data_IF_187042525288
#
_entry.id   IF_187042525288
#
_cell.length_a   1.000
_cell.length_b   1.000
_cell.length_c   1.000
_cell.angle_alpha   90.00
_cell.angle_beta   90.00
_cell.angle_gamma   90.00
#
_symmetry.space_group_name_H-M   'P 1'
#
loop_
_entity.id
_entity.type
_entity.pdbx_description
1 polymer ?
#
# COMPACT_ATOMS: atom_id res chain seq x y z
N UNK A 1 2.35 -4.69 6.39
CA UNK A 1 0.64 -4.91 5.59
C UNK A 1 1.02 -5.98 4.84
N UNK A 2 0.67 -7.46 4.84
CA UNK A 2 0.54 -8.25 3.99
C UNK A 2 -0.23 -8.86 2.73
N UNK A 3 -0.87 -7.64 2.66
CA UNK A 3 -1.68 -7.58 1.53
C UNK A 3 -0.86 -6.22 0.46
N UNK A 4 0.26 -5.68 0.65
CA UNK A 4 1.02 -5.22 -0.39
C UNK A 4 2.03 -6.62 -0.88
N UNK A 5 2.31 -7.28 -0.42
CA UNK A 5 3.21 -8.76 -1.30
C UNK A 5 1.94 -8.85 -2.59
N UNK A 6 3.11 -8.79 -3.69
CA UNK A 6 2.50 -9.34 -5.06
C UNK A 6 2.03 -10.74 -5.00
N UNK A 7 0.71 -10.87 -5.51
CA UNK A 7 0.15 -12.11 -5.79
C UNK A 7 1.03 -13.02 -6.54
N UNK A 8 1.85 -12.73 -7.79
CA UNK A 8 3.13 -14.05 -7.93
C UNK A 8 3.69 -14.24 -7.40
N UNK A 9 4.49 -13.24 -6.47
CA UNK A 9 5.10 -13.81 -5.50
C UNK A 9 4.78 -14.98 -4.95
N UNK A 10 3.31 -14.75 -4.14
CA UNK A 10 2.96 -15.53 -3.28
C UNK A 10 2.50 -16.81 -3.87
N UNK A 11 2.44 -17.02 -5.45
CA UNK A 11 1.84 -18.29 -6.25
C UNK A 11 3.43 -18.92 -6.08
N UNK A 12 4.44 -18.16 -6.97
CA UNK A 12 6.04 -18.69 -7.33
C UNK A 12 6.19 -19.56 -5.98
N UNK A 13 5.99 -18.84 -4.69
CA UNK A 13 6.94 -19.55 -4.20
C UNK A 13 5.92 -20.35 -3.14
N UNK A 14 4.80 -20.45 -3.63
CA UNK A 14 3.55 -21.59 -2.88
C UNK A 14 3.16 -21.13 -1.65
N UNK A 15 3.67 -19.86 -1.15
CA UNK A 15 3.55 -19.56 0.46
C UNK A 15 2.52 -20.22 1.32
N UNK A 16 1.18 -20.06 1.05
CA UNK A 16 0.14 -20.49 1.82
C UNK A 16 0.32 -22.33 1.65
N UNK A 17 0.67 -22.68 0.91
CA UNK A 17 1.11 -24.48 1.36
C UNK A 17 2.56 -24.55 2.62
N UNK A 18 3.64 -23.18 2.58
CA UNK A 18 3.89 -23.14 3.45
C UNK A 18 3.62 -22.33 4.63
N UNK A 19 2.31 -22.31 5.17
CA UNK A 19 1.67 -21.62 6.56
C UNK A 19 1.57 -20.50 6.33
N UNK A 20 1.58 -19.21 5.06
CA UNK A 20 1.47 -17.99 4.78
C UNK A 20 -0.14 -18.19 5.09
N UNK A 21 -0.78 -17.32 5.84
CA UNK A 21 -2.33 -17.20 6.29
C UNK A 21 -2.48 -15.48 6.58
N UNK A 22 -3.26 -15.22 5.14
CA UNK A 22 -3.28 -13.54 5.48
C UNK A 22 -4.72 -13.05 6.48
N UNK A 23 -4.97 -12.81 7.10
CA UNK A 23 -6.50 -12.38 7.82
C UNK A 23 -6.98 -11.38 6.99
N UNK A 24 -7.64 -11.27 6.25
CA UNK A 24 -8.64 -9.68 6.13
C UNK A 24 -8.60 -8.67 7.76
N UNK A 25 -8.46 -7.63 7.37
CA UNK A 25 -9.06 -6.62 8.73
C UNK A 25 -10.71 -6.61 8.48
N UNK A 26 -10.93 -6.57 9.03
CA UNK A 26 -12.68 -6.48 9.03
C UNK A 26 -13.31 -5.03 9.55
N UNK A 27 -12.51 -4.35 10.29
CA UNK A 27 -12.97 -2.68 10.70
C UNK A 27 -11.60 -2.25 11.55
N UNK A 28 -11.47 -1.41 12.04
CA UNK A 28 -10.82 -0.01 12.36
C UNK A 28 -12.16 0.76 13.52
N UNK A 29 -11.73 0.70 14.90
CA UNK A 29 -11.97 1.04 15.72
C UNK A 29 -11.09 1.87 16.22
N UNK A 30 -11.90 3.45 16.20
CA UNK A 30 -11.07 4.53 17.12
C UNK A 30 -11.48 4.81 18.04
N UNK A 31 -11.63 4.98 19.44
CA UNK A 31 -11.91 5.51 20.58
C UNK A 31 -11.80 7.19 20.62
N UNK A 32 -13.00 7.56 20.78
CA UNK A 32 -13.35 9.15 21.19
C UNK A 32 -13.09 9.21 22.87
N UNK A 33 -13.43 10.80 23.10
CA UNK A 33 -13.46 10.80 24.69
C UNK A 33 -14.21 10.13 25.42
N UNK A 34 -15.35 10.53 24.47
CA UNK A 34 -17.11 10.11 25.05
C UNK A 34 -17.59 9.06 24.18
N UNK A 35 -16.92 8.73 23.26
CA UNK A 35 -17.80 7.74 21.68
C UNK A 35 -16.39 7.30 21.23
N UNK A 36 -16.77 6.62 19.95
CA UNK A 36 -16.13 6.60 18.94
C UNK A 36 -16.18 6.44 17.41
N UNK A 37 -15.57 5.69 16.66
CA UNK A 37 -15.33 6.27 15.13
C UNK A 37 -15.43 4.59 14.64
N UNK A 38 -16.03 3.89 14.12
CA UNK A 38 -15.92 2.76 14.01
C UNK A 38 -16.39 2.62 11.88
N UNK A 39 -15.28 2.11 11.84
CA UNK A 39 -15.04 1.63 9.94
C UNK A 39 -14.86 0.28 10.07
N UNK A 40 -16.12 -0.04 9.37
CA UNK A 40 -15.86 -2.12 8.43
C UNK A 40 -15.85 -2.22 7.03
N UNK A 41 -15.92 -3.34 6.79
CA UNK A 41 -15.83 -3.88 5.41
C UNK A 41 -17.48 -3.27 4.46
N UNK A 42 -18.16 -3.21 6.03
CA UNK A 42 -19.71 -2.95 4.77
C UNK A 42 -19.60 -1.50 4.80
N UNK A 43 -20.03 -1.21 3.64
CA UNK A 43 -19.87 0.35 3.37
C UNK A 43 -21.09 1.01 3.92
N UNK A 44 -22.08 0.34 4.07
CA UNK A 44 -23.56 0.96 4.68
C UNK A 44 -23.36 0.99 6.15
N UNK A 45 -22.71 0.07 6.94
CA UNK A 45 -22.30 -0.03 8.38
C UNK A 45 -21.19 1.41 8.41
N UNK A 46 -20.25 1.62 7.57
CA UNK A 46 -19.17 2.92 7.63
C UNK A 46 -20.01 4.25 7.66
N UNK A 47 -21.13 4.06 6.41
CA UNK A 47 -21.23 5.42 6.20
C UNK A 47 -22.03 6.18 7.45
N UNK A 48 -23.07 4.95 8.22
CA UNK A 48 -23.93 5.39 9.49
C UNK A 48 -22.88 5.58 10.19
N UNK A 49 -21.82 4.89 10.88
CA UNK A 49 -21.36 5.45 11.53
C UNK A 49 -20.59 6.56 11.17
N UNK A 50 -19.89 7.38 10.19
CA UNK A 50 -19.58 8.66 9.85
C UNK A 50 -20.60 9.31 9.79
N UNK A 51 -21.81 9.49 9.54
CA UNK A 51 -22.70 9.92 9.48
C UNK A 51 -23.01 10.56 11.01
N UNK A 52 -23.06 9.98 12.10
CA UNK A 52 -23.46 10.07 13.45
C UNK A 52 -22.45 11.68 13.82
N UNK A 53 -21.27 11.70 12.95
CA UNK A 53 -20.71 12.88 13.28
C UNK A 53 -20.19 13.86 12.09
N UNK A 54 -20.32 13.22 11.47
CA UNK A 54 -20.78 14.45 10.05
C UNK A 54 -21.27 13.64 8.50
N UNK A 55 -22.41 14.26 8.39
CA UNK A 55 -23.46 13.70 6.81
C UNK A 55 -22.54 13.98 6.09
N UNK A 56 -21.99 15.51 5.87
CA UNK A 56 -21.24 15.97 4.40
C UNK A 56 -19.94 14.80 4.78
N UNK A 57 -19.31 14.36 5.85
CA UNK A 57 -18.10 13.44 5.27
C UNK A 57 -18.61 11.98 5.15
N UNK A 58 -19.69 11.30 5.88
CA UNK A 58 -20.44 9.99 5.14
C UNK A 58 -20.49 10.05 3.61
N UNK A 59 -21.39 10.93 2.88
CA UNK A 59 -21.45 11.19 1.76
C UNK A 59 -19.90 11.39 0.90
N UNK A 60 -19.67 12.26 1.76
CA UNK A 60 -17.68 12.58 0.90
C UNK A 60 -16.73 10.88 0.87
N UNK A 61 -17.28 10.15 1.60
CA UNK A 61 -16.54 9.22 1.90
C UNK A 61 -16.47 8.12 0.80
N UNK A 62 -18.19 7.79 0.75
CA UNK A 62 -18.44 7.36 -0.73
C UNK A 62 -17.85 7.29 -1.72
N UNK A 63 -17.43 8.70 -2.21
CA UNK A 63 -17.03 8.49 -3.52
C UNK A 63 -15.09 8.77 -3.56
N UNK A 64 -14.59 9.14 -2.09
CA UNK A 64 -13.41 9.22 -1.97
C UNK A 64 -12.86 7.71 -2.04
N UNK A 65 -13.21 6.95 -1.36
CA UNK A 65 -12.97 5.87 -1.35
C UNK A 65 -12.65 4.66 -2.90
N UNK A 66 -13.65 4.51 -3.64
CA UNK A 66 -13.36 4.72 -5.32
C UNK A 66 -13.01 5.39 -6.04
N UNK A 67 -12.55 6.83 -5.62
CA UNK A 67 -11.40 7.60 -6.16
C UNK A 67 -10.16 7.41 -6.40
N UNK A 68 -9.40 7.12 -4.83
CA UNK A 68 -8.35 6.45 -4.29
C UNK A 68 -7.92 4.77 -5.01
N UNK A 69 -8.83 4.14 -5.07
CA UNK A 69 -9.22 2.83 -5.47
C UNK A 69 -8.62 2.73 -7.14
N UNK A 70 -9.04 3.93 -7.61
CA UNK A 70 -9.12 3.99 -9.27
C UNK A 70 -7.58 4.68 -9.64
N UNK A 71 -7.38 5.34 -8.72
CA UNK A 71 -5.58 6.16 -8.96
C UNK A 71 -4.82 5.23 -8.26
N UNK A 72 -4.89 4.40 -6.98
CA UNK A 72 -4.15 3.36 -6.80
C UNK A 72 -3.91 2.17 -7.93
N UNK A 73 -5.44 1.59 -8.88
CA UNK A 73 -4.76 0.96 -10.25
C UNK A 73 -4.63 1.84 -11.26
N UNK A 74 -4.28 3.01 -11.17
CA UNK A 74 -3.72 3.37 -12.45
C UNK A 74 -2.05 3.82 -12.15
N UNK A 75 -1.66 3.77 -11.19
CA UNK A 75 0.23 4.03 -10.60
C UNK A 75 0.54 2.76 -10.27
N UNK A 76 -0.54 1.68 -9.89
CA UNK A 76 0.26 0.21 -10.35
C UNK A 76 1.29 -0.20 -10.84
N UNK A 77 1.19 -0.16 -12.42
CA UNK A 77 1.66 -0.44 -13.29
C UNK A 77 3.16 0.54 -13.04
N UNK A 78 3.20 1.19 -13.00
CA UNK A 78 4.15 2.20 -12.30
C UNK A 78 5.63 1.34 -11.28
N UNK A 79 5.21 1.50 -10.48
CA UNK A 79 5.53 0.92 -9.31
C UNK A 79 5.98 -1.07 -9.83
N UNK A 80 5.68 -1.26 -10.84
CA UNK A 80 5.94 -2.37 -11.27
C UNK A 80 7.26 -2.09 -12.82
N UNK A 81 7.57 -1.35 -12.82
CA UNK A 81 8.50 -1.16 -13.94
C UNK A 81 10.29 -0.66 -13.00
N UNK A 82 10.53 -1.33 -13.49
CA UNK A 82 12.41 -1.10 -12.74
C UNK A 82 12.40 0.35 -13.08
N UNK A 83 13.07 1.01 -11.84
CA UNK A 83 13.23 2.56 -11.92
C UNK A 83 14.32 2.61 -12.91
N UNK A 84 14.39 3.82 -14.40
CA UNK A 84 15.54 3.82 -14.95
C UNK A 84 16.40 4.55 -14.59
N UNK A 85 18.01 4.33 -14.64
CA UNK A 85 19.40 4.80 -14.28
C UNK A 85 19.14 6.64 -15.20
N UNK A 86 18.73 7.07 -14.74
CA UNK A 86 18.87 8.70 -15.29
C UNK A 86 20.12 9.30 -15.23
N UNK A 87 21.82 9.31 -14.92
CA UNK A 87 22.16 9.74 -14.58
C UNK A 87 23.15 8.83 -15.70
N UNK A 88 22.93 7.19 -15.91
CA UNK A 88 23.98 6.89 -16.98
C UNK A 88 22.77 5.49 -17.68
N UNK A 89 21.95 6.10 -18.30
CA UNK A 89 20.61 5.35 -18.60
C UNK A 89 21.65 4.00 -19.72
N UNK A 90 21.55 2.85 -19.84
CA UNK A 90 21.39 2.07 -20.73
C UNK A 90 20.14 1.68 -21.49
N UNK A 91 20.66 1.32 -22.43
CA UNK A 91 19.34 0.52 -23.28
C UNK A 91 17.86 0.39 -23.04
N UNK A 92 18.31 -0.70 -21.93
CA UNK A 92 16.68 -1.21 -21.03
C UNK A 92 16.18 -0.52 -19.96
N UNK A 93 17.45 1.02 -20.14
CA UNK A 93 16.78 1.87 -19.42
C UNK A 93 15.73 2.95 -19.70
N UNK A 94 16.25 2.63 -21.05
CA UNK A 94 15.43 3.67 -22.51
C UNK A 94 14.31 3.29 -22.97
N UNK A 95 14.02 1.86 -22.56
CA UNK A 95 12.91 1.60 -22.98
C UNK A 95 11.60 1.52 -21.83
N UNK A 96 12.31 0.63 -20.28
CA UNK A 96 11.98 1.18 -19.25
C UNK A 96 11.15 2.90 -19.39
N UNK A 97 12.16 3.64 -19.33
CA UNK A 97 11.32 5.18 -19.28
C UNK A 97 10.37 5.35 -20.72
N UNK A 98 10.69 4.87 -21.73
CA UNK A 98 9.76 5.03 -23.20
C UNK A 98 7.71 4.40 -22.17
N UNK A 99 8.25 2.98 -21.67
CA UNK A 99 7.15 2.01 -21.30
C UNK A 99 5.97 3.28 -20.18
N UNK A 100 7.14 3.32 -19.16
CA UNK A 100 6.76 4.42 -17.74
C UNK A 100 6.00 5.64 -18.63
N UNK A 101 6.54 6.23 -19.63
CA UNK A 101 6.23 7.47 -20.92
C UNK A 101 4.74 7.16 -21.00
N UNK A 102 4.73 6.22 -21.81
CA UNK A 102 3.63 5.45 -22.65
C UNK A 102 2.36 5.74 -21.99
N UNK A 103 2.67 4.69 -20.54
CA UNK A 103 1.69 4.55 -19.45
C UNK A 103 1.23 5.46 -19.14
N UNK A 104 2.19 6.92 -18.81
CA UNK A 104 1.43 7.81 -18.29
C UNK A 104 0.76 8.81 -19.02
N UNK A 105 0.79 8.73 -20.80
CA UNK A 105 0.11 8.72 -21.41
C UNK A 105 -1.72 8.54 -21.58
N UNK A 106 -1.41 7.15 -20.65
CA UNK A 106 -2.83 6.96 -21.20
C UNK A 106 -3.90 7.57 -19.47
N UNK A 107 -2.70 7.95 -18.78
CA UNK A 107 -4.21 8.64 -17.48
C UNK A 107 -5.09 9.62 -18.26
N UNK A 108 -6.12 9.64 -17.64
CA UNK A 108 -7.02 10.57 -17.67
C UNK A 108 -6.62 12.08 -17.09
N UNK A 109 -7.14 13.19 -17.64
CA UNK A 109 -6.74 14.57 -16.85
C UNK A 109 -6.77 14.68 -15.24
N UNK A 110 -7.89 14.07 -14.71
CA UNK A 110 -8.51 14.10 -13.09
C UNK A 110 -7.53 12.77 -12.74
N UNK A 111 -7.17 11.83 -13.68
CA UNK A 111 -5.98 10.72 -12.52
C UNK A 111 -4.57 11.83 -12.67
N UNK A 112 -4.14 12.13 -13.33
CA UNK A 112 -2.63 13.18 -13.42
C UNK A 112 -2.73 14.21 -12.27
N UNK A 113 -3.69 14.72 -12.48
CA UNK A 113 -4.11 15.94 -11.22
C UNK A 113 -3.87 15.85 -9.55
N UNK A 114 -5.04 14.44 -9.66
CA UNK A 114 -5.06 13.57 -8.14
C UNK A 114 -3.38 13.14 -7.99
N UNK A 115 -2.59 12.60 -8.68
CA UNK A 115 -1.33 12.12 -8.73
C UNK A 115 -0.58 13.22 -8.50
N UNK A 116 -0.29 13.88 -9.09
CA UNK A 116 0.33 15.19 -8.44
C UNK A 116 -0.47 15.89 -7.58
N UNK A 117 -1.04 15.82 -7.10
CA UNK A 117 -1.09 16.08 -5.48
C UNK A 117 -1.17 15.18 -4.60
N UNK A 118 -1.32 13.86 -4.93
CA UNK A 118 -0.67 12.90 -3.99
C UNK A 118 0.38 12.64 -3.84
N UNK A 119 1.58 12.80 -5.26
CA UNK A 119 3.11 13.14 -4.82
C UNK A 119 3.70 14.12 -3.95
N UNK A 120 2.99 15.40 -3.98
CA UNK A 120 3.75 16.48 -3.33
C UNK A 120 2.48 16.91 -2.43
N UNK A 121 1.49 16.73 -2.10
CA UNK A 121 0.94 16.85 -0.29
C UNK A 121 1.39 16.23 0.33
N UNK A 122 0.71 17.07 1.24
CA UNK A 122 0.90 16.17 2.88
C UNK A 122 -0.60 15.32 3.14
N UNK A 123 -0.71 14.30 3.90
CA UNK A 123 -1.93 13.36 4.13
C UNK A 123 -3.17 14.05 4.71
N UNK A 124 -2.19 14.94 5.58
CA UNK A 124 -3.16 15.86 6.32
C UNK A 124 -4.09 17.25 5.41
N UNK A 125 -3.32 17.92 4.69
CA UNK A 125 -3.30 18.47 3.83
C UNK A 125 -4.72 18.50 3.00
N UNK A 126 -4.18 16.77 1.90
CA UNK A 126 -5.31 16.38 1.19
C UNK A 126 -6.57 15.95 1.78
N UNK A 127 -6.20 15.48 2.70
CA UNK A 127 -7.38 14.76 3.67
C UNK A 127 -8.57 15.81 3.86
N UNK A 128 -7.76 17.28 4.31
CA UNK A 128 -9.01 18.72 4.84
C UNK A 128 -9.45 19.05 4.01
N UNK A 129 -8.85 18.41 2.26
CA UNK A 129 -9.74 19.04 0.96
C UNK A 129 -11.34 17.98 0.85
N UNK A 130 -11.21 17.07 1.57
CA UNK A 130 -12.56 16.27 1.29
C UNK A 130 -13.52 16.22 2.58
N UNK A 131 -12.45 16.25 4.02
CA UNK A 131 -13.60 16.09 5.25
C UNK A 131 -13.44 16.77 6.06
N UNK A 132 -14.22 17.54 7.08
CA UNK A 132 -14.27 18.10 8.10
C UNK A 132 -14.15 17.35 9.85
N UNK A 133 -14.84 16.32 9.99
CA UNK A 133 -14.11 15.42 11.35
C UNK A 133 -13.14 15.20 11.35
N UNK A 134 -12.17 15.41 12.32
CA UNK A 134 -10.80 15.41 12.90
C UNK A 134 -10.65 14.00 13.30
N UNK A 135 -11.21 13.38 13.97
CA UNK A 135 -10.79 12.40 14.13
C UNK A 135 -11.09 10.95 12.51
N UNK A 136 -11.90 11.26 11.72
CA UNK A 136 -12.02 10.88 10.35
C UNK A 136 -10.39 11.06 9.83
N UNK A 137 -9.90 11.89 9.49
CA UNK A 137 -8.78 12.47 8.71
C UNK A 137 -7.47 11.77 9.87
N UNK A 138 -7.06 12.14 11.02
CA UNK A 138 -6.40 11.60 11.89
C UNK A 138 -5.99 10.06 11.39
N UNK A 139 -7.58 9.06 11.79
CA UNK A 139 -7.15 7.66 11.35
C UNK A 139 -6.57 7.66 10.30
N UNK A 140 -7.41 8.14 8.96
CA UNK A 140 -6.83 7.94 7.76
C UNK A 140 -5.57 8.03 7.41
N UNK A 141 -5.02 9.43 8.01
CA UNK A 141 -3.56 10.09 7.43
C UNK A 141 -2.24 9.16 8.11
N UNK A 142 -2.92 8.08 9.38
CA UNK A 142 -2.31 7.22 9.43
C UNK A 142 -1.23 6.08 8.43
N UNK A 143 -2.15 6.13 7.16
CA UNK A 143 -1.79 5.32 6.51
C UNK A 143 -0.32 5.87 5.87
N UNK A 144 -0.15 7.54 6.07
CA UNK A 144 0.46 8.03 5.02
C UNK A 144 1.76 8.19 6.08
N UNK A 145 1.85 7.44 7.60
CA UNK A 145 2.95 7.49 7.86
C UNK A 145 3.74 6.22 7.93
N UNK A 146 2.99 4.72 7.47
CA UNK A 146 3.47 3.79 7.92
C UNK A 146 4.55 3.58 7.27
N UNK A 147 5.74 3.12 8.14
CA UNK A 147 7.18 2.83 7.22
C UNK A 147 8.09 3.95 6.83
N UNK A 148 7.40 5.14 6.62
CA UNK A 148 8.08 6.38 6.61
C UNK A 148 8.88 7.08 8.12
N UNK A 149 9.69 7.91 8.08
CA UNK A 149 10.07 8.79 8.64
C UNK A 149 9.85 10.11 8.47
N UNK A 150 7.96 9.99 7.99
CA UNK A 150 7.37 11.69 8.09
C UNK A 150 6.09 11.51 8.77
N UNK A 151 6.02 12.67 9.33
CA UNK A 151 4.41 13.04 10.05
C UNK A 151 3.61 13.17 8.92
N UNK A 152 1.91 13.29 9.15
CA UNK A 152 1.01 13.22 8.63
C UNK A 152 0.85 14.72 7.89
N UNK A 153 1.72 15.21 8.42
CA UNK A 153 1.94 17.17 7.62
C UNK A 153 2.95 17.04 6.91
N UNK A 154 3.80 15.90 6.82
CA UNK A 154 5.44 16.16 6.02
C UNK A 154 4.85 16.10 4.22
N UNK A 155 5.24 16.49 3.62
CA UNK A 155 5.18 16.64 2.19
C UNK A 155 5.40 15.11 1.62
N UNK A 156 4.78 14.58 1.04
CA UNK A 156 4.85 13.30 0.13
C UNK A 156 3.96 11.76 0.86
N UNK A 157 3.65 12.65 2.14
CA UNK A 157 2.81 11.44 3.08
C UNK A 157 1.38 11.09 2.19
N UNK A 158 0.76 12.10 1.88
CA UNK A 158 -0.51 11.60 0.63
C UNK A 158 -0.08 10.57 -0.41
N UNK A 159 1.46 10.20 -0.85
CA UNK A 159 1.32 9.48 -1.69
C UNK A 159 1.84 8.33 -0.67
N UNK A 160 2.35 8.01 0.57
CA UNK A 160 2.46 6.93 1.31
C UNK A 160 1.18 6.40 1.91
N UNK A 161 -0.18 7.61 1.77
CA UNK A 161 -1.20 7.03 1.21
C UNK A 161 -1.55 6.15 0.49
N UNK A 162 -1.82 6.87 -0.32
CA UNK A 162 -1.99 6.33 -1.49
C UNK A 162 -1.66 5.27 -1.68
N UNK A 163 -0.25 4.53 -1.37
CA UNK A 163 0.31 3.43 -1.59
C UNK A 163 -0.30 2.10 -0.81
N UNK A 164 -0.69 2.66 0.39
CA UNK A 164 -1.65 1.68 1.06
C UNK A 164 -2.95 0.99 0.47
N UNK A 165 -3.88 2.31 -0.31
CA UNK A 165 -4.84 2.19 -1.08
C UNK A 165 -4.47 0.65 -2.18
N UNK A 166 -3.40 0.69 -2.56
CA UNK A 166 -3.09 -0.73 -3.42
C UNK A 166 -3.26 -1.91 -3.07
N UNK A 167 -3.63 -2.59 -1.95
CA UNK A 167 -2.79 -3.65 -1.20
C UNK A 167 -3.88 -4.15 -1.69
N UNK A 168 -4.10 -5.55 -1.81
CA UNK A 168 -4.88 -6.54 -2.69
C UNK A 168 -4.05 -8.68 -1.90
N UNK A 169 -5.95 -8.78 -1.90
CA UNK A 169 -6.44 -9.49 -0.58
C UNK A 169 -6.68 -10.91 -1.30
N UNK A 170 -6.18 -11.93 -2.17
CA UNK A 170 -7.19 -12.83 -3.00
C UNK A 170 -7.99 -12.11 -4.36
N UNK A 171 -7.54 -10.66 -4.74
CA UNK A 171 -8.22 -10.43 -6.02
C UNK A 171 -9.01 -9.08 -5.12
N UNK A 172 -9.22 -9.02 -3.90
CA UNK A 172 -10.00 -8.08 -2.76
C UNK A 172 -9.03 -6.83 -2.82
N UNK A 173 -8.79 -6.14 -3.81
CA UNK A 173 -8.43 -4.79 -3.99
C UNK A 173 -8.93 -3.89 -2.97
N UNK A 174 -7.53 -2.88 -2.45
CA UNK A 174 -7.54 -1.85 -0.94
C UNK A 174 -7.93 -3.14 -0.02
N UNK A 175 -7.96 -4.42 -0.01
CA UNK A 175 -7.72 -4.83 1.54
C UNK A 175 -6.71 -4.76 2.00
N UNK A 176 -6.90 -4.85 3.74
CA UNK A 176 -5.78 -4.50 4.34
C UNK A 176 -5.77 -6.03 4.92
N UNK A 177 -4.57 -6.55 5.84
CA UNK A 177 -4.64 -8.07 5.57
C UNK A 177 -3.43 -8.21 6.99
N UNK A 178 -3.71 -9.30 8.38
CA UNK A 178 -2.75 -9.54 9.32
C UNK A 178 -2.31 -10.97 8.81
N UNK A 179 -1.10 -10.99 9.01
CA UNK A 179 -0.61 -12.31 8.73
C UNK A 179 -0.73 -13.15 10.04
N UNK A 180 -1.67 -14.04 9.84
CA UNK A 180 -1.57 -15.51 11.38
C UNK A 180 -0.53 -15.77 12.15
N UNK A 181 -0.41 -15.78 13.08
CA UNK A 181 0.88 -15.57 13.61
C UNK A 181 1.60 -14.64 13.93
N UNK A 182 1.80 -13.39 13.17
CA UNK A 182 2.12 -12.22 12.93
C UNK A 182 3.03 -12.36 11.77
N UNK A 183 3.89 -10.92 12.01
CA UNK A 183 4.66 -10.74 10.89
C UNK A 183 5.79 -11.57 10.50
N UNK A 184 6.62 -12.09 11.26
CA UNK A 184 7.34 -13.48 11.52
C UNK A 184 7.46 -14.55 10.91
N UNK A 185 5.60 -15.35 10.61
CA UNK A 185 5.17 -16.32 9.63
C UNK A 185 5.38 -15.65 8.32
N UNK A 186 5.44 -14.28 7.68
CA UNK A 186 5.67 -14.10 6.39
C UNK A 186 7.21 -14.76 6.41
N UNK A 187 8.33 -14.30 6.75
CA UNK A 187 9.47 -14.69 6.75
C UNK A 187 9.68 -16.31 6.88
N UNK A 188 9.22 -16.50 8.21
CA UNK A 188 9.19 -18.01 8.14
C UNK A 188 8.66 -19.34 7.10
N UNK A 189 7.66 -18.73 6.30
CA UNK A 189 7.14 -18.94 5.25
C UNK A 189 7.35 -19.38 3.73
N UNK A 190 8.64 -18.28 3.63
CA UNK A 190 9.53 -17.47 2.61
C UNK A 190 10.46 -18.92 2.74
N UNK A 191 11.28 -18.79 4.52
CA UNK A 191 12.12 -19.70 4.33
C UNK A 191 11.94 -21.51 4.40
N UNK A 192 10.70 -21.75 4.82
CA UNK A 192 10.19 -23.11 4.42
C UNK A 192 9.73 -23.12 3.06
N UNK A 193 9.36 -22.37 1.99
CA UNK A 193 9.53 -22.49 0.59
C UNK A 193 11.11 -22.67 0.12
N UNK A 194 11.65 -21.91 0.18
CA UNK A 194 13.36 -21.89 0.00
C UNK A 194 13.86 -23.20 0.36
N UNK A 195 13.58 -23.63 1.54
CA UNK A 195 14.54 -25.50 2.05
C UNK A 195 13.61 -25.60 1.32
N UNK A 196 12.32 -25.87 0.81
CA UNK A 196 11.31 -27.03 -0.13
C UNK A 196 12.44 -27.13 -1.25
N UNK A 197 12.96 -25.34 -2.19
CA UNK A 197 13.38 -25.60 -3.23
C UNK A 197 15.11 -25.65 -3.08
N UNK A 198 15.39 -26.59 -1.88
CA UNK A 198 16.81 -26.61 -2.12
C UNK A 198 17.76 -25.92 -1.13
N UNK A 199 17.44 -24.23 -0.37
CA UNK A 199 18.20 -23.90 -0.24
C UNK A 199 18.89 -24.08 1.24
N UNK A 200 19.96 -24.04 1.68
CA UNK A 200 20.37 -24.67 2.71
C UNK A 200 20.16 -22.93 3.41
N UNK A 201 19.61 -22.87 4.60
CA UNK A 201 19.44 -21.52 5.63
C UNK A 201 20.30 -21.87 6.82
N UNK A 202 21.32 -20.97 6.83
CA UNK A 202 22.17 -20.54 7.88
C UNK A 202 21.65 -19.74 8.91
N UNK A 203 21.39 -19.81 10.28
CA UNK A 203 21.39 -19.15 10.98
C UNK A 203 22.46 -18.27 11.94
N UNK A 204 22.36 -17.38 12.62
CA UNK A 204 24.10 -16.77 13.25
C UNK A 204 25.06 -16.44 12.51
N UNK A 205 25.02 -16.53 11.36
CA UNK A 205 25.92 -16.60 10.14
C UNK A 205 26.17 -15.07 9.86
N UNK A 206 26.52 -14.18 10.72
CA UNK A 206 26.87 -12.64 10.28
C UNK A 206 27.74 -12.67 8.98
N UNK A 207 26.86 -11.91 7.56
CA UNK A 207 27.56 -11.69 6.00
C UNK A 207 28.62 -10.78 6.67
N UNK A 208 29.84 -11.00 6.43
CA UNK A 208 31.13 -9.68 6.25
C UNK A 208 31.34 -9.50 4.86
N UNK A 209 31.47 -10.57 4.22
CA UNK A 209 31.44 -10.00 2.63
C UNK A 209 31.00 -10.55 1.41
N UNK A 210 30.90 -10.17 0.32
CA UNK A 210 30.05 -10.57 -0.74
C UNK A 210 30.99 -10.26 -1.63
N UNK A 211 31.63 -11.30 -2.34
CA UNK A 211 32.62 -11.71 -3.20
C UNK A 211 32.02 -11.91 -4.28
N UNK A 212 32.06 -10.98 -5.60
CA UNK A 212 31.87 -11.19 -7.11
C UNK A 212 32.74 -11.65 -7.50
N UNK A 213 32.72 -12.48 -8.50
CA UNK A 213 33.83 -12.40 -9.54
C UNK A 213 33.23 -12.84 -10.93
N UNK A 214 33.62 -12.57 -12.02
CA UNK A 214 33.87 -12.04 -13.09
C UNK A 214 31.74 -12.34 -13.47
N UNK A 215 31.21 -11.06 -12.46
CA UNK A 215 29.99 -10.71 -12.59
C UNK A 215 28.98 -11.73 -11.79
N UNK A 216 29.65 -12.66 -10.83
CA UNK A 216 28.83 -13.50 -10.68
C UNK A 216 29.27 -13.84 -8.66
#
# INVERSE_FOLDING_TARGET
>A
VGSLMKANVIRELMLPKFGLEILPLESTFTPLENDYLLRTADSDQTYREIARHSLRDAETYTRFGPLMGQIGMAVRPILETIAPNAIRPSLSDLFNTKKLLDHVKTLTTQQFEYLTKLMTMSSADFLDEWFEFEPLKATMSASGIIGTFMGPRSPGSAYVMLHHYMGDIDGAFRAWGFQKGGTGEVSMSIARSAEHFGVDIKTEASVINIIIKNNK
#
